data_IF_230821935816
#
_entry.id   IF_230821935816
#
_cell.length_a   1.000
_cell.length_b   1.000
_cell.length_c   1.000
_cell.angle_alpha   90.00
_cell.angle_beta   90.00
_cell.angle_gamma   90.00
#
_symmetry.space_group_name_H-M   'P 1'
#
loop_
_entity.id
_entity.type
_entity.pdbx_description
1 polymer ?
#
# COMPACT_ATOMS: atom_id res chain seq x y z
N UNK A 1 -12.73 -23.85 8.63
CA UNK A 1 -11.74 -22.90 7.52
C UNK A 1 -12.47 -22.32 7.39
N UNK A 2 -11.29 -20.87 7.38
CA UNK A 2 -11.97 -19.09 7.38
C UNK A 2 -11.34 -19.59 5.63
N UNK A 3 -11.95 -19.06 4.69
CA UNK A 3 -11.46 -18.89 3.51
C UNK A 3 -11.42 -17.40 3.14
N UNK A 4 -10.49 -16.91 2.58
CA UNK A 4 -10.03 -15.77 2.57
C UNK A 4 -10.92 -14.94 1.80
N UNK A 5 -11.09 -13.68 2.57
CA UNK A 5 -12.60 -12.95 2.79
C UNK A 5 -12.73 -11.46 1.77
N UNK A 6 -11.37 -10.74 2.25
CA UNK A 6 -10.72 -9.47 1.70
C UNK A 6 -9.52 -9.93 0.90
N UNK A 7 -9.35 -9.68 -0.77
CA UNK A 7 -8.05 -9.42 -1.31
C UNK A 7 -7.75 -8.31 -2.13
N UNK A 8 -6.42 -8.09 -2.50
CA UNK A 8 -6.14 -6.79 -3.56
C UNK A 8 -5.57 -8.32 -4.38
N UNK A 9 -5.85 -7.81 -5.60
CA UNK A 9 -5.42 -7.66 -7.09
C UNK A 9 -3.96 -7.85 -7.12
N UNK A 10 -3.29 -8.45 -7.96
CA UNK A 10 -2.35 -7.64 -8.38
C UNK A 10 -2.31 -6.30 -9.24
N UNK A 11 -3.57 -5.90 -9.94
CA UNK A 11 -3.58 -4.95 -10.55
C UNK A 11 -4.47 -3.86 -9.24
N UNK A 12 -4.89 -4.18 -8.32
CA UNK A 12 -5.75 -3.20 -7.36
C UNK A 12 -4.66 -2.22 -6.88
N UNK A 13 -3.49 -2.63 -7.09
CA UNK A 13 -2.66 -1.20 -6.08
C UNK A 13 -2.11 0.18 -7.56
N UNK A 14 -2.90 1.02 -7.49
CA UNK A 14 -2.50 1.74 -8.37
C UNK A 14 -0.88 2.70 -8.14
N UNK A 15 0.11 3.10 -8.68
CA UNK A 15 1.19 4.02 -8.82
C UNK A 15 0.87 5.10 -9.35
N UNK A 16 0.90 6.10 -9.74
CA UNK A 16 0.52 7.35 -10.54
C UNK A 16 -0.63 6.95 -11.47
N UNK A 17 -1.69 6.21 -10.96
CA UNK A 17 -3.02 5.79 -11.48
C UNK A 17 -2.08 4.81 -12.80
N UNK A 18 -1.16 4.03 -12.20
CA UNK A 18 -0.92 2.77 -13.33
C UNK A 18 -0.48 2.13 -11.79
N UNK A 19 -0.89 0.28 -12.85
CA UNK A 19 -1.13 -0.64 -11.85
C UNK A 19 0.53 -1.34 -11.59
N UNK A 20 0.44 -1.55 -10.12
CA UNK A 20 1.63 -1.76 -9.36
C UNK A 20 1.78 -3.17 -8.73
N UNK A 21 2.05 -4.17 -10.03
CA UNK A 21 2.76 -5.20 -9.01
C UNK A 21 3.96 -5.39 -9.18
N UNK A 22 3.99 -7.06 -8.71
CA UNK A 22 5.43 -7.85 -8.06
C UNK A 22 6.50 -7.61 -9.63
N UNK A 23 6.21 -7.02 -10.46
CA UNK A 23 7.24 -7.25 -11.88
C UNK A 23 7.10 -6.17 -12.09
N UNK A 24 6.86 -4.64 -11.59
CA UNK A 24 7.03 -3.47 -12.30
C UNK A 24 7.11 -2.43 -11.32
N UNK A 25 8.47 -1.66 -11.70
CA UNK A 25 9.06 -0.86 -10.88
C UNK A 25 8.07 0.68 -11.03
N UNK A 26 7.18 1.29 -10.43
CA UNK A 26 7.00 2.74 -10.63
C UNK A 26 8.01 3.35 -10.02
N UNK A 27 8.52 4.27 -11.39
CA UNK A 27 9.12 5.46 -11.00
C UNK A 27 9.02 6.84 -11.10
N UNK A 28 9.49 7.68 -10.22
CA UNK A 28 8.89 8.95 -9.84
C UNK A 28 10.02 9.78 -9.80
N UNK A 29 10.20 11.37 -9.94
CA UNK A 29 10.89 12.18 -9.34
C UNK A 29 11.07 12.51 -7.84
N UNK A 30 11.66 12.50 -7.18
CA UNK A 30 12.27 12.73 -5.76
C UNK A 30 11.55 14.45 -5.93
N UNK A 31 10.15 14.76 -4.68
CA UNK A 31 10.06 16.14 -4.55
C UNK A 31 8.55 16.37 -5.18
N UNK A 32 8.32 15.12 -6.03
CA UNK A 32 6.25 15.01 -6.64
C UNK A 32 5.84 14.22 -5.97
N UNK A 33 4.68 14.66 -5.71
CA UNK A 33 3.59 13.91 -5.26
C UNK A 33 3.47 12.36 -6.23
N UNK A 34 3.59 11.71 -5.37
CA UNK A 34 3.03 10.52 -5.91
C UNK A 34 1.73 9.63 -5.89
N UNK A 35 0.30 10.36 -6.40
CA UNK A 35 -0.44 9.31 -6.09
C UNK A 35 -0.72 7.62 -5.98
N UNK A 36 -1.13 7.40 -4.56
CA UNK A 36 -1.41 6.00 -4.36
C UNK A 36 -2.68 5.64 -4.79
N UNK A 37 -3.16 4.39 -5.11
CA UNK A 37 -4.66 4.18 -4.51
C UNK A 37 -4.55 2.49 -4.75
N UNK A 38 -5.45 2.07 -3.32
CA UNK A 38 -5.24 0.65 -2.96
C UNK A 38 -6.65 0.23 -2.91
N UNK A 39 -7.15 -0.60 -4.00
CA UNK A 39 -8.63 -1.16 -4.13
C UNK A 39 -8.83 -2.50 -3.24
N UNK A 40 -9.63 -2.59 -2.38
CA UNK A 40 -9.87 -4.18 -2.07
C UNK A 40 -11.16 -4.27 -2.60
N UNK A 41 -11.09 -5.83 -2.86
CA UNK A 41 -12.61 -6.20 -2.95
C UNK A 41 -13.09 -7.45 -2.26
N UNK A 42 -14.54 -7.33 -1.74
CA UNK A 42 -15.11 -8.32 -0.49
C UNK A 42 -15.40 -9.73 -1.36
N UNK A 43 -14.55 -10.98 -1.38
CA UNK A 43 -15.01 -12.13 -2.21
C UNK A 43 -16.18 -13.08 -1.35
N UNK A 44 -16.47 -12.62 -0.13
CA UNK A 44 -17.33 -12.98 0.61
C UNK A 44 -18.64 -13.01 0.61
N UNK A 45 -19.32 -13.92 1.70
CA UNK A 45 -20.87 -13.93 1.36
C UNK A 45 -21.18 -12.98 2.68
N UNK A 46 -20.33 -12.39 3.40
CA UNK A 46 -20.85 -11.30 4.46
C UNK A 46 -20.06 -10.30 4.45
N UNK A 47 -20.68 -8.93 4.91
CA UNK A 47 -20.00 -7.84 5.16
C UNK A 47 -18.85 -7.79 6.25
N UNK A 48 -17.54 -7.19 5.96
CA UNK A 48 -16.19 -7.61 6.32
C UNK A 48 -16.34 -5.73 7.19
N UNK A 49 -15.77 -6.03 8.44
CA UNK A 49 -15.62 -4.35 8.77
C UNK A 49 -16.26 -4.13 10.54
N UNK A 50 -15.87 -3.58 11.38
CA UNK A 50 -14.78 -2.63 10.99
C UNK A 50 -13.59 -2.73 10.86
N UNK A 51 -12.64 -2.28 10.04
CA UNK A 51 -11.46 -2.43 10.27
C UNK A 51 -10.56 -1.29 9.45
N UNK A 52 -8.68 -1.50 9.94
CA UNK A 52 -7.73 -0.15 9.18
C UNK A 52 -7.22 -0.82 8.42
N UNK A 53 -6.73 -0.35 7.29
CA UNK A 53 -5.62 -0.76 6.01
C UNK A 53 -4.38 0.66 6.77
N UNK A 54 -3.62 0.31 6.62
CA UNK A 54 -2.14 1.14 6.66
C UNK A 54 -1.13 0.70 5.71
N UNK A 55 -0.40 1.77 4.93
CA UNK A 55 0.48 1.22 4.02
C UNK A 55 1.44 2.29 4.62
N UNK A 56 3.10 1.17 5.16
CA UNK A 56 4.22 1.83 5.25
C UNK A 56 4.99 1.67 4.48
N UNK A 57 6.02 2.28 4.27
CA UNK A 57 6.82 2.28 3.21
C UNK A 57 8.21 1.42 3.62
N UNK A 58 9.24 1.16 3.10
CA UNK A 58 9.97 0.60 3.70
C UNK A 58 11.14 0.89 2.37
N UNK A 59 12.32 0.42 2.79
CA UNK A 59 13.39 -0.13 1.75
C UNK A 59 14.22 -1.50 2.46
N UNK A 60 14.62 -2.35 1.12
CA UNK A 60 15.07 -3.46 1.36
C UNK A 60 16.93 -3.29 1.34
N UNK A 61 17.32 -3.26 2.58
CA UNK A 61 18.93 -3.36 1.94
C UNK A 61 19.60 -4.73 1.77
N UNK A 62 19.85 -4.94 0.09
CA UNK A 62 20.20 -5.80 -0.70
C UNK A 62 20.16 -7.23 0.66
N UNK A 63 19.36 -7.90 1.18
CA UNK A 63 19.84 -9.32 1.82
C UNK A 63 18.75 -9.24 3.22
N UNK A 64 17.24 -8.85 2.48
CA UNK A 64 16.42 -8.94 3.69
C UNK A 64 16.10 -7.88 4.70
N UNK A 65 16.81 -7.01 4.83
CA UNK A 65 16.51 -6.18 5.94
C UNK A 65 15.92 -4.86 5.69
N UNK A 66 14.59 -4.92 5.93
CA UNK A 66 13.49 -3.86 5.89
C UNK A 66 14.03 -3.01 6.95
N UNK A 67 14.35 -1.91 6.26
CA UNK A 67 14.44 -0.26 6.79
C UNK A 67 12.69 0.37 6.97
N UNK A 68 12.47 0.91 8.09
CA UNK A 68 11.10 1.29 8.37
C UNK A 68 10.98 2.81 8.58
N UNK A 69 12.44 3.24 8.97
CA UNK A 69 12.89 4.33 10.22
C UNK A 69 13.07 5.60 8.72
N UNK A 70 12.18 6.16 7.50
CA UNK A 70 12.34 6.42 6.60
C UNK A 70 11.36 8.04 6.84
N UNK A 71 11.47 8.66 8.01
CA UNK A 71 10.78 9.59 8.53
C UNK A 71 11.21 11.02 7.48
N UNK A 72 12.89 11.21 7.72
CA UNK A 72 13.04 11.87 6.66
C UNK A 72 13.36 11.42 5.33
N UNK A 73 12.75 10.37 4.60
CA UNK A 73 13.16 10.10 3.37
C UNK A 73 11.73 9.97 2.33
N UNK A 74 10.96 9.72 2.99
CA UNK A 74 9.58 9.36 2.19
C UNK A 74 8.38 9.70 3.46
N UNK A 75 7.62 10.61 3.32
CA UNK A 75 6.12 10.88 4.08
C UNK A 75 5.02 10.55 3.30
N UNK A 76 4.00 10.59 3.89
CA UNK A 76 2.76 10.44 3.47
C UNK A 76 1.58 11.52 2.89
N UNK A 77 1.63 12.33 2.48
CA UNK A 77 0.76 13.36 2.24
C UNK A 77 -1.41 13.21 2.01
N UNK A 78 -1.09 13.23 3.60
CA UNK A 78 -2.44 12.91 4.17
C UNK A 78 -2.18 11.82 5.26
N UNK A 79 -2.99 11.00 5.61
CA UNK A 79 -3.20 9.66 5.86
C UNK A 79 -2.82 8.62 4.98
N UNK A 80 -1.80 7.95 5.66
CA UNK A 80 -1.12 6.46 5.52
C UNK A 80 -2.28 5.32 6.39
N UNK A 81 -3.09 6.07 7.09
CA UNK A 81 -4.24 4.50 7.74
C UNK A 81 -5.39 5.48 7.37
N UNK A 82 -6.15 4.11 6.88
CA UNK A 82 -7.97 4.14 6.35
C UNK A 82 -8.55 3.13 7.12
N UNK A 83 -9.40 3.92 7.75
CA UNK A 83 -10.38 3.58 8.58
C UNK A 83 -11.58 3.47 7.55
N UNK A 84 -12.44 1.77 7.95
CA UNK A 84 -13.10 1.28 6.94
C UNK A 84 -14.35 0.19 7.85
N UNK A 85 -15.07 1.32 7.72
CA UNK A 85 -16.33 0.58 8.39
C UNK A 85 -16.93 -0.81 8.04
N UNK A 86 -17.13 -0.93 6.73
CA UNK A 86 -17.67 -2.18 5.79
C UNK A 86 -17.48 -1.81 4.68
N UNK A 87 -17.11 -3.40 3.90
CA UNK A 87 -17.21 -3.82 2.77
C UNK A 87 -18.39 -5.11 2.55
N UNK A 88 -19.71 -4.21 1.77
CA UNK A 88 -19.99 -5.63 1.86
C UNK A 88 -19.75 -6.46 0.83
N UNK A 89 -20.91 -7.72 0.75
CA UNK A 89 -20.44 -8.92 -0.15
C UNK A 89 -20.35 -8.64 -1.64
N UNK A 90 -19.00 -8.62 -2.39
CA UNK A 90 -19.15 -8.51 -4.14
C UNK A 90 -18.91 -6.69 -4.31
N UNK A 91 -18.84 -5.64 -3.27
CA UNK A 91 -18.33 -4.30 -3.38
C UNK A 91 -16.80 -4.48 -3.17
N UNK A 92 -16.49 -3.30 -3.45
CA UNK A 92 -15.00 -2.49 -3.15
C UNK A 92 -14.76 -1.72 -2.57
N UNK A 93 -13.71 -1.44 -1.99
CA UNK A 93 -13.44 0.08 -0.97
C UNK A 93 -12.07 0.28 -1.46
N UNK A 94 -11.81 1.46 -1.91
CA UNK A 94 -10.86 2.43 -2.61
C UNK A 94 -10.17 3.17 -1.64
N UNK A 95 -8.68 2.96 -1.53
CA UNK A 95 -7.93 3.65 -0.35
C UNK A 95 -6.96 4.69 -0.95
N UNK A 96 -7.24 6.04 -1.58
CA UNK A 96 -7.14 6.90 -2.18
C UNK A 96 -5.55 8.16 -1.35
N UNK A 97 -4.24 7.43 -1.17
CA UNK A 97 -3.09 8.55 -1.09
C UNK A 97 -1.83 9.07 -1.86
N UNK A 98 -0.98 9.74 -0.96
CA UNK A 98 -0.16 10.27 -1.80
C UNK A 98 1.12 10.03 -1.15
N UNK A 99 1.87 9.45 -1.55
CA UNK A 99 3.65 9.44 -1.32
C UNK A 99 4.45 10.75 -1.80
N UNK A 100 5.16 10.95 -0.61
CA UNK A 100 6.43 11.90 -1.25
C UNK A 100 7.61 11.74 -0.67
N UNK A 101 8.18 11.32 -1.92
CA UNK A 101 9.90 11.32 -1.86
C UNK A 101 10.67 12.07 -1.53
N UNK A 102 11.76 12.17 -0.47
CA UNK A 102 12.14 13.19 -0.21
C UNK A 102 13.71 13.00 -0.77
N UNK A 103 14.10 11.63 -0.97
CA UNK A 103 15.48 11.18 -1.02
C UNK A 103 15.08 10.04 -2.31
N UNK A 104 16.29 10.05 -3.00
CA UNK A 104 16.21 8.52 -4.19
C UNK A 104 16.69 7.50 -3.44
N UNK A 105 15.90 6.21 -4.18
CA UNK A 105 16.68 5.33 -3.62
C UNK A 105 15.30 4.15 -4.41
N UNK A 106 15.08 2.68 -3.89
CA UNK A 106 13.95 2.22 -4.15
C UNK A 106 13.36 1.73 -3.09
N UNK A 107 12.25 1.86 -3.00
CA UNK A 107 11.03 2.10 -1.67
C UNK A 107 10.08 0.90 -2.27
N UNK A 108 9.46 0.24 -1.20
CA UNK A 108 8.58 -0.94 -1.22
C UNK A 108 7.41 -0.59 -0.43
N UNK A 109 6.57 -0.67 -0.44
CA UNK A 109 5.04 -0.25 0.69
C UNK A 109 4.67 -1.50 0.98
N UNK A 110 4.14 -1.78 1.90
CA UNK A 110 3.88 -3.11 2.80
C UNK A 110 2.42 -2.14 3.72
N UNK A 111 1.42 -2.89 2.80
CA UNK A 111 -0.12 -2.93 3.38
C UNK A 111 -0.61 -4.00 4.68
N UNK A 112 -0.78 -3.27 5.39
CA UNK A 112 -1.29 -3.91 6.54
C UNK A 112 -2.66 -3.37 7.15
N UNK A 113 -3.19 -4.69 7.56
CA UNK A 113 -4.67 -4.47 8.07
C UNK A 113 -4.66 -4.40 9.38
N UNK A 114 -5.85 -4.09 10.22
CA UNK A 114 -5.57 -3.85 11.69
C UNK A 114 -7.27 -4.26 11.86
N UNK A 115 -7.42 -4.68 13.03
CA UNK A 115 -8.82 -4.83 13.32
C UNK A 115 -8.98 -4.01 14.24
N UNK A 116 -10.39 -3.07 14.14
CA UNK A 116 -10.22 -1.81 15.37
C UNK A 116 -11.27 -2.50 16.44
N UNK A 117 -10.95 -3.93 16.65
CA UNK A 117 -11.80 -4.43 18.17
C UNK A 117 -11.12 -4.73 19.19
N UNK A 118 -9.72 -4.86 18.91
CA UNK A 118 -8.58 -4.54 19.79
C UNK A 118 -7.59 -5.31 19.24
N UNK A 119 -6.44 -4.86 18.72
CA UNK A 119 -4.69 -5.34 18.60
C UNK A 119 -4.54 -6.61 18.26
N UNK A 120 -5.88 -7.53 17.20
CA UNK A 120 -5.46 -8.29 16.98
C UNK A 120 -4.66 -8.00 15.10
N UNK A 121 -4.26 -8.44 15.23
CA UNK A 121 -4.03 -8.55 13.43
C UNK A 121 -4.35 -9.53 12.94
N UNK A 122 -5.11 -8.99 11.70
CA UNK A 122 -5.78 -10.16 11.10
C UNK A 122 -4.96 -10.72 10.11
N UNK A 123 -5.51 -12.18 10.53
CA UNK A 123 -4.60 -13.43 9.63
C UNK A 123 -3.80 -12.92 8.42
N UNK A 124 -2.10 -12.99 8.49
CA UNK A 124 -1.76 -12.76 6.81
C UNK A 124 -2.07 -13.35 5.95
N UNK A 125 -2.72 -14.94 6.29
CA UNK A 125 -3.66 -15.28 5.32
C UNK A 125 -4.75 -14.65 4.90
N UNK A 126 -5.31 -14.16 4.92
CA UNK A 126 -6.49 -13.53 4.43
C UNK A 126 -5.98 -12.73 3.48
N UNK A 127 -4.81 -12.26 2.88
CA UNK A 127 -4.35 -11.33 1.97
C UNK A 127 -2.99 -11.88 1.35
N UNK A 128 -3.08 -11.62 0.16
CA UNK A 128 -1.88 -11.63 -0.84
C UNK A 128 -1.61 -10.56 -1.37
N UNK A 129 -0.69 -10.04 -0.38
CA UNK A 129 -0.53 -8.43 -0.65
C UNK A 129 0.54 -8.04 -1.83
N UNK A 130 0.06 -7.54 -3.16
CA UNK A 130 1.26 -7.09 -3.99
C UNK A 130 2.64 -6.45 -3.20
N UNK A 131 3.85 -6.77 -3.69
CA UNK A 131 4.95 -6.07 -3.18
C UNK A 131 5.29 -5.06 -4.32
N UNK A 132 4.16 -4.14 -3.64
CA UNK A 132 5.03 -2.42 -4.41
C UNK A 132 6.20 -1.83 -4.65
N UNK A 133 7.02 -2.15 -5.37
CA UNK A 133 8.25 -1.46 -5.69
C UNK A 133 7.99 0.30 -7.04
N UNK A 134 8.46 1.13 -5.94
CA UNK A 134 8.87 2.33 -6.11
C UNK A 134 10.07 2.80 -6.26
N UNK A 135 10.91 3.15 -7.85
CA UNK A 135 11.95 4.15 -7.42
C UNK A 135 11.74 5.48 -7.68
N UNK A 136 12.58 6.17 -6.86
CA UNK A 136 12.53 7.66 -6.42
C UNK A 136 13.91 8.18 -7.00
N UNK A 137 13.85 8.85 -8.73
CA UNK A 137 14.69 9.30 -9.08
C UNK A 137 15.28 11.27 -9.19
N UNK A 138 16.13 11.23 -9.28
CA UNK A 138 16.80 12.88 -9.23
C UNK A 138 15.95 13.30 -10.25
N UNK A 139 14.81 13.98 -9.99
CA UNK A 139 14.83 15.38 -11.29
C UNK A 139 15.56 15.54 -12.46
N UNK A 140 15.11 15.15 -13.89
CA UNK A 140 15.38 15.50 -14.75
C UNK A 140 16.48 16.99 -14.90
N UNK A 141 17.53 17.18 -15.05
CA UNK A 141 17.99 18.68 -15.17
C UNK A 141 17.45 19.33 -16.50
N UNK A 142 16.56 20.46 -16.25
CA UNK A 142 16.37 20.93 -17.75
C UNK A 142 17.89 21.60 -18.00
N UNK A 143 17.79 20.99 -19.28
CA UNK A 143 18.82 21.60 -20.35
C UNK A 143 19.08 22.96 -20.31
#
# INVERSE_FOLDING_TARGET
MQVQILYIEKTDVLVNGQPCDCDIVAECEVGDLVPLEVKLTNRSKHAVGPFALTVIPFQDYQNGVHNYELQDVVTFVGSNTFYIDSVNPTENCVCDGALLFLYTGDFYLNIKFHDDSSSRELPLDWFCLPSVHIKALEPALPH
#
